data_IF_441974112005
#
_entry.id   IF_441974112005
#
_cell.length_a   1.000
_cell.length_b   1.000
_cell.length_c   1.000
_cell.angle_alpha   90.00
_cell.angle_beta   90.00
_cell.angle_gamma   90.00
#
_symmetry.space_group_name_H-M   'P 1'
#
loop_
_entity.id
_entity.type
_entity.pdbx_description
1 polymer ?
#
# COMPACT_ATOMS: atom_id res chain seq x y z
N UNK A 1 26.00 -14.05 26.96
CA UNK A 1 26.52 -14.43 24.78
C UNK A 1 26.07 -15.33 24.75
N UNK A 2 24.98 -15.20 23.77
CA UNK A 2 23.93 -16.06 23.33
C UNK A 2 23.35 -15.72 21.64
N UNK A 3 24.31 -15.98 20.95
CA UNK A 3 23.82 -15.98 19.20
C UNK A 3 22.81 -16.74 18.90
N UNK A 4 21.71 -15.70 18.56
CA UNK A 4 20.33 -15.86 17.77
C UNK A 4 20.70 -16.04 16.66
N UNK A 5 21.56 -17.14 16.21
CA UNK A 5 21.24 -17.90 14.56
C UNK A 5 19.46 -17.84 14.57
N UNK A 6 19.76 -16.72 13.59
CA UNK A 6 18.24 -16.99 13.13
C UNK A 6 18.38 -18.09 12.07
N UNK A 7 17.89 -19.21 12.40
CA UNK A 7 17.67 -20.35 11.16
C UNK A 7 16.74 -19.64 10.22
N UNK A 8 17.03 -19.66 9.03
CA UNK A 8 16.33 -19.37 7.79
C UNK A 8 15.38 -20.47 6.96
N UNK A 9 14.52 -21.04 7.91
CA UNK A 9 13.49 -22.15 7.29
C UNK A 9 12.78 -21.30 7.02
N UNK A 10 12.29 -21.41 5.89
CA UNK A 10 11.10 -20.57 5.62
C UNK A 10 9.83 -21.90 6.15
N UNK A 11 8.81 -20.64 6.66
CA UNK A 11 7.87 -21.66 7.20
C UNK A 11 7.33 -23.05 5.70
N UNK A 12 6.75 -24.47 6.74
CA UNK A 12 6.78 -25.11 5.85
C UNK A 12 5.65 -24.82 5.19
N UNK A 13 5.27 -25.01 3.41
CA UNK A 13 3.93 -24.43 3.63
C UNK A 13 3.45 -23.39 3.01
N UNK A 14 4.74 -22.14 3.41
CA UNK A 14 5.02 -20.26 2.79
C UNK A 14 4.61 -20.88 1.27
N UNK A 15 3.69 -20.10 0.40
CA UNK A 15 3.49 -19.88 -0.49
C UNK A 15 4.87 -18.35 -1.27
N UNK A 16 5.24 -18.13 -2.33
CA UNK A 16 6.12 -17.27 -2.88
C UNK A 16 4.67 -16.24 -3.01
N UNK A 17 5.00 -14.86 -2.49
CA UNK A 17 3.68 -13.55 -3.29
C UNK A 17 4.17 -13.08 -4.47
N UNK A 18 3.08 -12.49 -5.08
CA UNK A 18 3.18 -11.99 -6.71
C UNK A 18 4.45 -10.88 -6.34
N UNK A 19 5.09 -10.41 -5.68
CA UNK A 19 5.96 -9.22 -5.75
C UNK A 19 7.10 -9.76 -5.47
N UNK A 20 7.07 -10.73 -4.84
CA UNK A 20 8.64 -11.15 -4.44
C UNK A 20 9.06 -12.30 -5.49
N UNK A 21 7.95 -12.93 -6.28
CA UNK A 21 8.15 -13.76 -7.74
C UNK A 21 8.73 -12.37 -8.60
N UNK A 22 7.85 -11.24 -8.93
CA UNK A 22 8.35 -10.52 -10.02
C UNK A 22 9.81 -9.77 -9.40
N UNK A 23 10.04 -9.98 -7.93
CA UNK A 23 11.13 -9.56 -7.53
C UNK A 23 12.51 -10.16 -8.46
N UNK A 24 12.37 -11.38 -8.45
CA UNK A 24 12.89 -12.89 -8.23
C UNK A 24 13.30 -12.71 -10.04
N UNK A 25 12.40 -12.78 -10.72
CA UNK A 25 11.86 -12.86 -12.37
C UNK A 25 13.13 -11.46 -13.01
N UNK A 26 12.75 -10.15 -11.74
CA UNK A 26 13.75 -9.29 -12.73
C UNK A 26 15.29 -9.57 -12.55
N UNK A 27 15.31 -10.05 -11.26
CA UNK A 27 17.00 -10.36 -10.77
C UNK A 27 16.97 -11.44 -11.51
N UNK A 28 16.57 -12.56 -12.01
CA UNK A 28 17.06 -13.54 -13.45
C UNK A 28 16.92 -13.27 -14.88
N UNK A 29 16.22 -12.13 -14.90
CA UNK A 29 16.16 -11.75 -16.57
C UNK A 29 17.72 -10.89 -16.48
N UNK A 30 17.85 -10.30 -15.46
CA UNK A 30 19.58 -9.74 -15.19
C UNK A 30 20.57 -10.65 -15.12
N UNK A 31 20.14 -11.75 -14.71
CA UNK A 31 21.40 -13.42 -14.96
C UNK A 31 21.08 -13.51 -16.10
N UNK A 32 20.07 -13.53 -16.60
CA UNK A 32 20.32 -14.43 -18.29
C UNK A 32 20.39 -13.33 -19.31
N UNK A 33 20.62 -12.11 -19.14
CA UNK A 33 21.23 -10.89 -19.99
C UNK A 33 22.60 -10.85 -19.80
N UNK A 34 23.63 -11.27 -18.87
CA UNK A 34 24.18 -11.64 -18.71
C UNK A 34 25.24 -12.51 -18.74
N UNK A 35 24.17 -13.63 -19.57
CA UNK A 35 24.90 -14.86 -19.74
C UNK A 35 24.75 -16.01 -18.62
N UNK A 36 23.90 -15.89 -17.74
CA UNK A 36 24.09 -16.57 -16.22
C UNK A 36 22.38 -16.97 -16.32
N UNK A 37 22.53 -18.59 -16.04
CA UNK A 37 21.43 -19.42 -15.85
C UNK A 37 20.96 -19.23 -14.27
N UNK A 38 19.33 -19.89 -14.37
CA UNK A 38 18.55 -19.68 -13.18
C UNK A 38 19.56 -20.85 -12.14
N UNK A 39 20.08 -21.95 -12.30
CA UNK A 39 21.07 -22.97 -11.73
C UNK A 39 22.13 -21.80 -10.88
N UNK A 40 23.22 -21.05 -11.86
CA UNK A 40 23.74 -20.14 -11.11
C UNK A 40 23.40 -19.04 -9.76
N UNK A 41 22.48 -18.38 -10.56
CA UNK A 41 21.36 -17.00 -9.90
C UNK A 41 21.33 -18.00 -8.12
N UNK A 42 20.70 -19.30 -8.31
CA UNK A 42 20.50 -19.61 -7.18
C UNK A 42 21.31 -20.67 -6.48
N UNK A 43 22.95 -20.63 -6.73
CA UNK A 43 23.83 -20.92 -5.97
C UNK A 43 24.83 -19.65 -5.40
N UNK A 44 24.56 -18.43 -6.02
CA UNK A 44 24.97 -17.00 -5.62
C UNK A 44 23.97 -17.12 -4.55
N UNK A 45 22.65 -16.85 -4.62
CA UNK A 45 21.76 -16.80 -3.32
C UNK A 45 22.55 -17.25 -2.17
N UNK A 46 22.23 -18.59 -2.71
CA UNK A 46 22.57 -20.12 -1.44
C UNK A 46 23.97 -19.42 -0.53
N UNK A 47 24.61 -18.68 -1.26
CA UNK A 47 26.36 -18.42 -0.54
C UNK A 47 26.22 -17.08 -0.60
N UNK A 48 24.63 -16.20 -0.46
CA UNK A 48 24.90 -14.95 0.01
C UNK A 48 25.78 -14.11 -0.71
N UNK A 49 26.17 -14.27 -1.57
CA UNK A 49 26.40 -13.25 -3.01
C UNK A 49 25.88 -12.25 -3.32
N UNK A 50 24.33 -13.01 -3.64
CA UNK A 50 23.57 -12.36 -4.19
C UNK A 50 22.00 -12.23 -2.92
N UNK A 51 21.37 -10.79 -2.86
CA UNK A 51 20.38 -10.43 -2.07
C UNK A 51 19.00 -11.41 -2.49
N UNK A 52 18.59 -12.11 -2.33
CA UNK A 52 16.70 -12.34 -2.96
C UNK A 52 16.11 -12.40 -1.29
N UNK A 53 14.81 -12.31 -1.22
CA UNK A 53 13.40 -12.55 -0.51
C UNK A 53 13.74 -14.14 0.06
N UNK A 54 13.39 -14.28 1.31
CA UNK A 54 13.56 -15.36 2.34
C UNK A 54 12.72 -16.56 1.27
N UNK A 55 11.87 -16.61 0.91
CA UNK A 55 11.43 -17.77 -0.14
C UNK A 55 12.94 -18.12 -0.70
N UNK A 56 13.12 -17.59 -1.74
CA UNK A 56 13.41 -17.46 -3.10
C UNK A 56 15.45 -17.78 -2.21
N UNK A 57 15.55 -17.45 -1.15
CA UNK A 57 16.58 -17.52 0.12
C UNK A 57 16.70 -19.42 0.33
N UNK A 58 15.21 -19.43 0.89
CA UNK A 58 15.18 -20.98 1.51
C UNK A 58 15.18 -22.09 0.34
N UNK A 59 15.58 -21.79 -0.99
CA UNK A 59 14.81 -22.34 -2.33
C UNK A 59 16.09 -22.74 -2.72
N UNK A 60 16.77 -21.75 -2.58
CA UNK A 60 18.48 -21.60 -3.57
C UNK A 60 19.31 -22.33 -2.01
N UNK A 61 18.77 -22.67 -0.74
CA UNK A 61 19.35 -23.72 0.12
C UNK A 61 19.07 -24.88 -0.48
N UNK A 62 17.61 -25.27 -0.86
CA UNK A 62 17.28 -26.57 -1.29
C UNK A 62 18.22 -26.89 -2.22
N UNK A 63 18.27 -26.07 -3.53
CA UNK A 63 18.68 -26.64 -4.59
C UNK A 63 20.28 -26.84 -4.41
N UNK A 64 20.60 -26.50 -3.65
CA UNK A 64 22.11 -26.73 -3.55
C UNK A 64 22.35 -28.09 -3.22
N UNK A 65 21.39 -28.48 -2.13
CA UNK A 65 21.18 -29.83 -1.62
C UNK A 65 20.97 -30.54 -2.41
N UNK A 66 20.16 -30.54 -3.63
CA UNK A 66 19.82 -31.21 -4.67
C UNK A 66 20.74 -31.22 -5.74
N UNK A 67 21.38 -30.41 -6.03
CA UNK A 67 22.31 -30.26 -7.20
C UNK A 67 23.45 -31.35 -6.35
N UNK A 68 23.99 -31.29 -5.30
CA UNK A 68 24.78 -32.55 -4.72
C UNK A 68 24.51 -33.76 -5.09
N UNK A 69 23.10 -33.80 -5.31
CA UNK A 69 22.72 -35.86 -5.23
C UNK A 69 21.95 -35.72 -6.78
N UNK A 70 22.13 -34.80 -8.03
CA UNK A 70 21.39 -34.74 -9.21
C UNK A 70 22.62 -34.66 -9.85
N UNK A 71 22.95 -35.61 -10.59
CA UNK A 71 24.15 -35.24 -11.87
C UNK A 71 24.13 -33.68 -12.98
N UNK A 72 22.36 -33.67 -12.88
CA UNK A 72 22.22 -32.24 -13.77
C UNK A 72 21.71 -31.56 -13.29
N UNK A 73 21.73 -30.24 -13.72
CA UNK A 73 21.19 -28.96 -13.11
C UNK A 73 19.55 -28.61 -13.25
N UNK A 74 19.57 -29.23 -14.61
CA UNK A 74 18.12 -29.13 -14.69
C UNK A 74 17.17 -30.24 -14.35
N UNK A 75 17.62 -31.19 -14.20
CA UNK A 75 16.78 -32.20 -13.16
C UNK A 75 16.87 -31.78 -11.77
N UNK A 76 18.25 -31.53 -11.54
CA UNK A 76 17.53 -30.94 -9.99
C UNK A 76 16.95 -29.53 -9.96
N UNK A 77 16.42 -28.78 -10.84
CA UNK A 77 15.11 -28.01 -10.70
C UNK A 77 13.88 -28.16 -10.94
N UNK A 78 14.23 -29.38 -11.64
CA UNK A 78 12.27 -30.11 -11.69
C UNK A 78 11.76 -31.57 -10.16
N UNK A 79 13.19 -31.44 -10.20
CA UNK A 79 12.92 -32.20 -8.35
C UNK A 79 12.81 -30.69 -7.29
N UNK A 80 12.98 -29.49 -7.32
CA UNK A 80 12.82 -28.53 -6.81
C UNK A 80 11.62 -28.04 -6.85
N UNK A 81 11.09 -28.45 -8.23
CA UNK A 81 9.66 -27.91 -8.58
C UNK A 81 8.72 -28.62 -7.40
N UNK A 82 8.70 -29.70 -6.88
CA UNK A 82 7.71 -30.79 -6.50
C UNK A 82 7.80 -29.93 -4.94
N UNK A 83 8.80 -29.64 -4.52
CA UNK A 83 8.77 -29.09 -3.27
C UNK A 83 8.51 -27.48 -3.13
N UNK A 84 8.47 -27.05 -3.75
CA UNK A 84 8.09 -25.29 -3.65
C UNK A 84 6.33 -25.61 -3.38
N UNK A 85 6.20 -24.73 -1.67
CA UNK A 85 4.90 -24.34 -1.94
C UNK A 85 3.85 -23.70 -2.75
N UNK A 86 4.38 -23.50 -4.40
CA UNK A 86 3.77 -22.48 -4.79
C UNK A 86 3.48 -23.22 -6.19
N UNK A 87 1.98 -23.35 -6.97
CA UNK A 87 1.95 -24.22 -8.32
C UNK A 87 2.32 -23.36 -9.48
N UNK A 88 1.96 -22.25 -9.00
CA UNK A 88 3.09 -21.21 -9.92
C UNK A 88 4.09 -21.16 -9.70
N UNK A 89 4.76 -21.13 -8.91
CA UNK A 89 6.36 -21.32 -9.00
C UNK A 89 6.72 -22.66 -9.37
N UNK A 90 6.57 -23.80 -9.00
CA UNK A 90 6.68 -25.03 -9.60
C UNK A 90 6.47 -25.13 -10.99
N UNK A 91 5.61 -24.46 -11.70
CA UNK A 91 4.97 -24.38 -13.39
C UNK A 91 6.38 -24.07 -13.66
N UNK A 92 6.44 -22.74 -13.02
CA UNK A 92 7.72 -21.88 -13.38
C UNK A 92 9.12 -23.25 -14.00
N UNK A 93 9.80 -23.35 -12.64
CA UNK A 93 10.84 -24.09 -12.52
C UNK A 93 10.99 -25.36 -13.48
N UNK A 94 9.61 -26.08 -13.62
CA UNK A 94 9.32 -27.00 -14.94
C UNK A 94 10.10 -26.85 -16.06
N UNK A 95 9.00 -25.43 -16.45
CA UNK A 95 8.80 -25.39 -17.76
C UNK A 95 10.45 -24.02 -17.74
N UNK A 96 10.59 -23.59 -16.95
CA UNK A 96 12.31 -22.98 -17.20
C UNK A 96 13.53 -24.21 -17.79
N UNK A 97 12.94 -25.22 -16.95
CA UNK A 97 13.92 -26.69 -16.75
C UNK A 97 14.29 -27.00 -18.39
N UNK A 98 12.35 -27.32 -18.98
CA UNK A 98 12.39 -27.35 -20.58
C UNK A 98 13.00 -26.61 -21.33
N UNK A 99 12.39 -25.48 -21.10
CA UNK A 99 12.54 -24.27 -22.34
C UNK A 99 14.72 -24.19 -22.32
N UNK A 100 15.06 -24.44 -21.72
CA UNK A 100 16.48 -24.99 -21.10
C UNK A 100 17.13 -25.76 -22.13
N UNK A 101 16.43 -27.02 -21.55
CA UNK A 101 17.23 -28.07 -22.81
C UNK A 101 16.82 -28.34 -23.57
N UNK A 102 15.51 -27.40 -24.47
CA UNK A 102 14.98 -27.47 -25.81
C UNK A 102 15.36 -26.42 -26.53
N UNK A 103 15.02 -25.35 -26.57
CA UNK A 103 14.84 -23.93 -27.12
C UNK A 103 16.07 -23.04 -27.01
N UNK A 104 17.29 -23.34 -25.40
CA UNK A 104 17.90 -22.49 -25.00
C UNK A 104 17.13 -21.09 -24.66
N UNK A 105 15.78 -20.50 -25.22
CA UNK A 105 15.78 -18.90 -25.11
C UNK A 105 14.82 -19.28 -23.73
N UNK A 106 15.58 -18.75 -23.02
CA UNK A 106 14.96 -19.44 -21.22
C UNK A 106 15.18 -17.44 -21.00
N UNK A 107 15.92 -16.79 -21.44
CA UNK A 107 15.13 -15.27 -21.76
C UNK A 107 14.01 -14.96 -21.79
N UNK A 108 13.91 -14.95 -22.82
CA UNK A 108 11.96 -14.91 -23.26
C UNK A 108 11.35 -15.38 -23.04
N UNK A 109 11.05 -16.73 -22.12
CA UNK A 109 10.51 -17.33 -21.43
C UNK A 109 10.42 -16.77 -19.99
N UNK A 110 11.45 -15.92 -19.63
CA UNK A 110 11.50 -15.28 -18.16
C UNK A 110 10.65 -13.89 -18.32
N UNK A 111 11.14 -12.99 -19.86
CA UNK A 111 10.03 -12.26 -19.92
C UNK A 111 8.81 -12.29 -20.20
N UNK A 112 7.88 -13.48 -20.54
CA UNK A 112 6.57 -13.84 -20.74
C UNK A 112 6.16 -14.19 -19.52
N UNK A 113 6.89 -14.46 -18.41
CA UNK A 113 6.70 -15.05 -17.10
C UNK A 113 6.49 -13.57 -16.64
N UNK A 114 7.37 -12.88 -16.68
CA UNK A 114 7.07 -11.48 -15.70
C UNK A 114 5.67 -10.80 -16.64
N UNK A 115 5.73 -11.03 -17.81
CA UNK A 115 4.31 -10.19 -18.36
C UNK A 115 3.06 -10.75 -17.39
N UNK A 116 2.73 -12.53 -17.56
CA UNK A 116 1.91 -12.98 -16.94
C UNK A 116 1.60 -12.85 -15.52
N UNK A 117 3.06 -12.33 -14.91
CA UNK A 117 2.97 -11.69 -13.57
C UNK A 117 2.53 -10.32 -13.26
N UNK A 118 3.13 -9.41 -13.93
CA UNK A 118 2.79 -8.45 -14.31
C UNK A 118 0.72 -8.11 -14.67
N UNK A 119 0.28 -9.12 -15.58
CA UNK A 119 -0.93 -9.16 -15.63
C UNK A 119 -1.89 -9.85 -14.41
N UNK A 120 -1.49 -10.46 -14.04
CA UNK A 120 -2.11 -11.12 -12.35
C UNK A 120 -2.21 -9.83 -11.41
N UNK A 121 -0.96 -9.53 -11.33
CA UNK A 121 -1.05 -7.88 -10.11
C UNK A 121 -1.98 -7.13 -10.61
N UNK A 122 -2.33 -6.80 -11.75
CA UNK A 122 -2.91 -5.62 -12.76
C UNK A 122 -4.07 -5.98 -12.22
N UNK A 123 -5.09 -7.16 -12.76
CA UNK A 123 -5.90 -7.77 -11.97
C UNK A 123 -6.43 -8.07 -10.66
N UNK A 124 -5.56 -8.56 -9.74
CA UNK A 124 -5.64 -8.42 -8.50
C UNK A 124 -6.00 -7.01 -8.25
N UNK A 125 -5.22 -5.85 -8.51
CA UNK A 125 -5.30 -4.53 -7.71
C UNK A 125 -6.59 -3.69 -8.05
N UNK A 126 -7.16 -4.51 -9.65
CA UNK A 126 -8.52 -4.10 -10.25
C UNK A 126 -9.63 -4.02 -9.71
N UNK A 127 -9.38 -5.78 -8.93
CA UNK A 127 -10.35 -6.40 -7.97
C UNK A 127 -10.33 -5.82 -6.73
N UNK A 128 -8.78 -5.46 -6.27
CA UNK A 128 -8.91 -4.86 -4.68
C UNK A 128 -9.69 -3.55 -4.45
N UNK A 129 -9.27 -2.57 -5.93
CA UNK A 129 -10.14 -1.33 -5.90
C UNK A 129 -11.68 -1.46 -6.12
N UNK A 130 -12.00 -2.72 -6.83
CA UNK A 130 -13.71 -2.51 -6.80
C UNK A 130 -14.53 -3.01 -5.57
N UNK A 131 -13.62 -3.81 -4.75
CA UNK A 131 -13.95 -4.38 -3.43
C UNK A 131 -13.87 -2.99 -2.28
N UNK A 132 -12.70 -2.24 -2.24
CA UNK A 132 -12.91 -1.24 -1.60
C UNK A 132 -14.13 -0.14 -1.82
N UNK A 133 -14.12 0.20 -3.02
CA UNK A 133 -15.42 1.07 -3.56
C UNK A 133 -16.55 0.28 -3.03
N UNK A 134 -16.95 -0.58 -2.86
CA UNK A 134 -18.50 -1.63 -2.56
C UNK A 134 -18.55 -1.70 -1.18
N UNK A 135 -16.99 -2.01 -0.16
CA UNK A 135 -17.07 -1.28 1.11
C UNK A 135 -17.40 0.34 1.75
N UNK A 136 -17.09 0.82 0.76
CA UNK A 136 -17.25 2.64 0.97
C UNK A 136 -18.66 2.57 0.37
N UNK A 137 -19.20 2.49 -0.80
CA UNK A 137 -20.97 2.73 -0.88
C UNK A 137 -21.37 1.86 -0.02
N UNK A 138 -21.21 0.75 0.37
CA UNK A 138 -22.20 -0.05 1.39
C UNK A 138 -22.28 0.46 3.21
N UNK A 139 -20.82 1.36 3.27
CA UNK A 139 -21.04 2.04 4.22
C UNK A 139 -21.70 3.46 4.70
N UNK A 140 -21.55 3.84 3.45
CA UNK A 140 -22.52 5.11 2.79
C UNK A 140 -23.95 4.61 3.00
N UNK A 141 -24.62 4.10 2.47
CA UNK A 141 -26.03 3.31 2.47
C UNK A 141 -26.14 2.96 4.04
N UNK A 142 -25.38 2.33 4.41
CA UNK A 142 -25.87 2.24 5.79
C UNK A 142 -25.92 3.49 7.56
N UNK A 143 -24.95 4.41 6.55
CA UNK A 143 -25.04 5.86 7.16
C UNK A 143 -26.22 6.36 7.10
N UNK A 144 -26.37 6.35 5.85
CA UNK A 144 -27.53 6.89 5.47
C UNK A 144 -28.69 6.38 5.97
N UNK A 145 -29.01 4.97 5.81
CA UNK A 145 -29.96 4.12 6.39
C UNK A 145 -30.37 4.44 8.03
N UNK A 146 -29.36 4.36 8.52
CA UNK A 146 -29.10 4.61 10.10
C UNK A 146 -29.32 6.15 10.51
N UNK A 147 -29.16 7.29 9.87
CA UNK A 147 -29.65 8.84 9.62
C UNK A 147 -31.27 9.23 9.70
N UNK A 148 -31.51 8.37 8.68
CA UNK A 148 -33.51 7.99 8.16
C UNK A 148 -33.74 8.01 9.51
N UNK A 149 -33.54 6.68 10.31
CA UNK A 149 -34.21 6.04 11.12
C UNK A 149 -33.79 6.43 12.60
N UNK A 150 -32.83 7.71 12.33
CA UNK A 150 -32.86 8.38 13.73
C UNK A 150 -33.61 9.38 13.70
N UNK A 151 -34.18 9.99 12.20
CA UNK A 151 -34.91 10.75 12.24
C UNK A 151 -36.44 10.82 12.56
N UNK A 152 -36.98 9.49 11.64
CA UNK A 152 -37.93 9.02 12.07
C UNK A 152 -38.33 8.36 13.03
N UNK A 153 -39.38 8.82 14.26
CA UNK A 153 -39.54 8.52 15.46
C UNK A 153 -39.78 7.10 15.73
N UNK A 154 -39.68 6.02 14.67
CA UNK A 154 -40.63 4.97 14.64
C UNK A 154 -39.64 3.65 15.76
N UNK A 155 -39.25 4.43 16.31
CA UNK A 155 -37.95 3.44 17.81
C UNK A 155 -37.70 4.17 18.66
N UNK A 156 -38.13 3.78 19.74
CA UNK A 156 -37.66 4.01 21.17
C UNK A 156 -36.20 3.38 21.29
N UNK A 157 -35.35 3.90 20.50
CA UNK A 157 -33.92 3.51 20.44
C UNK A 157 -32.95 4.61 20.88
N UNK A 158 -32.26 4.83 21.74
CA UNK A 158 -31.56 6.03 21.55
C UNK A 158 -30.51 6.92 20.46
N UNK A 159 -30.49 7.97 20.10
CA UNK A 159 -29.14 8.71 18.89
C UNK A 159 -28.36 8.36 19.42
N UNK A 160 -27.78 7.87 20.57
CA UNK A 160 -26.53 7.89 21.07
C UNK A 160 -25.82 6.13 20.38
N UNK A 161 -27.01 5.59 20.57
CA UNK A 161 -26.70 4.16 20.11
C UNK A 161 -26.13 4.44 18.07
N UNK A 162 -27.71 5.00 18.12
CA UNK A 162 -27.01 5.17 16.36
C UNK A 162 -26.55 5.40 15.98
N UNK A 163 -25.34 6.54 16.41
CA UNK A 163 -24.29 6.93 17.04
C UNK A 163 -23.38 5.98 16.94
N UNK A 164 -22.93 5.41 17.51
CA UNK A 164 -22.13 4.03 17.90
C UNK A 164 -22.03 3.62 16.97
N UNK A 165 -23.05 2.80 16.39
CA UNK A 165 -23.31 1.67 15.28
C UNK A 165 -22.75 1.97 13.90
N UNK A 166 -22.97 4.06 13.94
CA UNK A 166 -22.22 4.41 12.77
C UNK A 166 -20.46 4.57 12.77
N UNK A 167 -20.05 4.83 13.95
CA UNK A 167 -18.69 4.87 14.09
C UNK A 167 -18.16 2.71 13.80
N UNK A 168 -18.60 2.29 15.02
CA UNK A 168 -17.98 0.84 14.56
C UNK A 168 -18.41 0.05 13.34
N UNK A 169 -19.38 0.75 12.09
CA UNK A 169 -19.57 0.17 10.95
C UNK A 169 -18.58 1.03 10.43
N UNK A 170 -18.06 2.17 10.42
CA UNK A 170 -16.98 2.88 10.19
C UNK A 170 -15.20 2.25 10.52
N UNK A 171 -15.13 1.38 11.54
CA UNK A 171 -14.30 1.29 11.63
C UNK A 171 -14.00 -0.50 11.00
N UNK A 172 -14.81 -0.84 11.35
CA UNK A 172 -14.99 -2.29 10.27
C UNK A 172 -14.99 -2.10 9.31
N UNK A 173 -15.07 -1.11 8.09
CA UNK A 173 -14.80 -0.77 6.92
C UNK A 173 -13.85 -0.59 6.48
N UNK A 174 -13.31 0.40 7.79
CA UNK A 174 -11.61 0.82 7.29
C UNK A 174 -10.92 -0.71 7.79
N UNK A 175 -11.00 -1.24 9.01
CA UNK A 175 -10.35 -2.71 9.18
C UNK A 175 -10.82 -3.45 7.31
N UNK A 176 -11.43 -3.44 6.67
CA UNK A 176 -11.66 -4.47 5.66
C UNK A 176 -11.17 -3.86 4.68
N UNK A 177 -10.87 -2.21 4.64
CA UNK A 177 -10.01 -1.44 3.46
C UNK A 177 -8.59 -2.26 3.81
N UNK A 178 -7.92 -1.96 5.39
CA UNK A 178 -6.72 -2.04 5.44
C UNK A 178 -6.43 -3.89 5.13
N UNK A 179 -7.26 -4.59 5.56
CA UNK A 179 -6.61 -5.92 5.02
C UNK A 179 -6.83 -6.26 3.47
N UNK A 180 -7.36 -5.67 2.82
CA UNK A 180 -7.97 -5.53 1.28
C UNK A 180 -6.23 -4.68 0.84
N UNK A 181 -6.21 -3.83 1.45
CA UNK A 181 -5.10 -2.35 0.94
C UNK A 181 -3.90 -2.63 1.40
N UNK A 182 -3.45 -3.57 2.02
CA UNK A 182 -2.22 -4.14 2.48
C UNK A 182 -1.05 -4.40 1.59
N UNK A 183 -1.49 -4.96 0.41
CA UNK A 183 -0.47 -5.09 -0.77
C UNK A 183 -0.55 -4.30 -1.72
N UNK A 184 -1.38 -2.87 -1.58
CA UNK A 184 -1.55 -2.10 -2.84
C UNK A 184 -1.16 0.18 -1.99
N UNK A 185 -1.92 -0.32 -0.97
CA UNK A 185 -1.78 1.22 -0.70
C UNK A 185 -0.60 1.55 0.46
N UNK A 186 0.95 2.27 -0.25
CA UNK A 186 1.88 2.09 0.96
C UNK A 186 1.61 3.50 2.02
N UNK A 187 0.44 2.90 2.88
CA UNK A 187 0.23 4.07 4.01
C UNK A 187 1.71 3.58 5.08
N UNK A 188 2.20 4.71 5.71
CA UNK A 188 2.49 4.24 6.54
C UNK A 188 2.40 3.50 7.90
N UNK A 189 2.57 2.37 7.96
CA UNK A 189 2.27 1.88 9.85
C UNK A 189 2.00 3.45 10.57
N UNK A 190 2.19 4.35 10.65
CA UNK A 190 2.35 5.40 11.41
C UNK A 190 0.63 6.06 11.13
N UNK A 191 0.51 6.07 9.91
CA UNK A 191 -0.80 6.88 9.22
C UNK A 191 -1.76 6.15 9.94
N UNK A 192 -1.68 4.59 9.50
CA UNK A 192 -2.90 3.74 9.89
C UNK A 192 -3.19 4.04 11.39
N UNK A 193 -2.28 3.75 12.14
CA UNK A 193 -2.39 3.34 14.00
C UNK A 193 -2.96 4.54 14.55
N UNK A 194 -2.53 6.33 13.49
CA UNK A 194 -3.21 7.37 13.81
C UNK A 194 -4.68 7.07 13.22
N UNK A 195 -4.89 7.06 12.16
CA UNK A 195 -6.04 7.34 11.57
C UNK A 195 -7.02 6.13 12.36
N UNK A 196 -6.65 4.94 12.60
CA UNK A 196 -7.36 3.78 13.68
C UNK A 196 -8.33 4.68 14.74
N UNK A 197 -7.03 4.83 15.38
CA UNK A 197 -6.99 5.76 17.03
C UNK A 197 -8.14 7.16 16.75
N UNK A 198 -7.96 7.92 15.79
CA UNK A 198 -8.89 8.95 15.57
C UNK A 198 -10.25 8.35 15.36
N UNK A 199 -10.56 7.83 14.61
CA UNK A 199 -11.75 6.97 14.78
C UNK A 199 -12.48 6.59 15.66
N UNK A 200 -11.54 5.76 16.63
CA UNK A 200 -12.09 4.99 17.84
C UNK A 200 -12.54 5.98 18.71
N UNK A 201 -11.72 7.03 18.82
CA UNK A 201 -11.86 8.45 19.66
C UNK A 201 -13.05 8.92 19.45
N UNK A 202 -14.17 8.71 18.30
CA UNK A 202 -14.75 9.35 18.53
C UNK A 202 -15.86 8.65 19.15
N UNK A 203 -15.89 7.47 19.59
CA UNK A 203 -16.65 6.99 20.56
C UNK A 203 -16.79 7.58 21.57
N UNK A 204 -15.52 7.87 22.37
CA UNK A 204 -15.62 8.40 23.46
C UNK A 204 -15.82 10.09 23.58
N UNK A 205 -15.94 10.62 22.40
CA UNK A 205 -16.23 12.02 22.27
C UNK A 205 -18.01 11.65 22.28
N UNK A 206 -18.32 11.18 21.90
CA UNK A 206 -19.63 10.89 21.96
C UNK A 206 -20.40 11.24 23.08
N UNK A 207 -19.93 10.10 24.37
CA UNK A 207 -20.54 10.13 25.35
C UNK A 207 -19.77 10.97 26.32
N UNK A 208 -18.95 12.10 26.19
CA UNK A 208 -18.41 12.96 27.11
C UNK A 208 -18.84 14.01 27.22
N UNK A 209 -19.25 14.83 27.59
CA UNK A 209 -19.93 16.13 27.57
C UNK A 209 -18.46 17.28 27.29
N UNK A 210 -18.60 17.93 26.01
CA UNK A 210 -17.49 18.42 25.50
C UNK A 210 -16.68 17.72 24.45
N UNK A 211 -16.92 16.38 25.18
CA UNK A 211 -15.98 15.16 24.45
C UNK A 211 -15.76 15.65 22.13
N UNK A 212 -16.73 16.35 21.84
CA UNK A 212 -16.30 16.32 20.94
C UNK A 212 -14.99 17.77 19.98
N UNK A 213 -15.15 18.62 21.35
CA UNK A 213 -14.38 19.51 21.13
C UNK A 213 -12.80 19.24 21.63
N UNK A 214 -12.52 18.15 22.46
CA UNK A 214 -11.69 17.33 22.69
C UNK A 214 -11.21 16.86 21.47
N UNK A 215 -12.08 16.23 20.72
CA UNK A 215 -11.49 15.26 19.85
C UNK A 215 -11.10 15.52 18.40
N UNK A 216 -11.96 17.10 18.28
CA UNK A 216 -11.31 18.18 17.57
C UNK A 216 -9.62 18.76 17.76
N UNK A 217 -9.06 18.96 18.70
CA UNK A 217 -8.40 19.06 19.20
C UNK A 217 -7.26 18.66 19.51
N UNK A 218 -7.68 17.10 19.37
CA UNK A 218 -6.60 15.64 19.25
C UNK A 218 -6.58 15.26 17.46
N UNK A 219 -7.44 15.41 16.90
CA UNK A 219 -7.23 15.42 15.40
C UNK A 219 -6.12 16.59 15.16
N UNK A 220 -6.37 17.71 15.49
CA UNK A 220 -5.63 18.93 14.67
C UNK A 220 -4.68 18.56 15.24
N UNK A 221 -3.77 18.36 16.48
CA UNK A 221 -2.74 18.19 17.11
C UNK A 221 -2.39 16.87 16.61
N UNK A 222 -3.06 15.94 16.41
CA UNK A 222 -1.98 14.73 15.46
C UNK A 222 -1.97 15.36 13.83
N UNK A 223 -2.61 16.10 13.14
CA UNK A 223 -2.83 16.52 11.99
C UNK A 223 -0.99 17.47 11.97
N UNK A 224 -0.54 18.25 12.13
CA UNK A 224 0.13 19.29 12.99
C UNK A 224 1.32 18.44 13.41
N UNK A 225 1.65 17.20 13.74
CA UNK A 225 2.83 16.40 14.51
C UNK A 225 2.63 15.23 13.29
N UNK A 226 2.42 14.75 12.83
CA UNK A 226 2.67 13.77 11.56
C UNK A 226 2.76 14.43 9.92
N UNK A 227 1.60 15.11 10.18
CA UNK A 227 1.97 16.02 7.92
C UNK A 227 3.24 16.26 7.67
N UNK A 228 3.93 17.00 8.64
CA UNK A 228 5.78 17.02 8.14
C UNK A 228 6.38 15.35 7.66
N UNK A 229 6.39 14.41 8.81
CA UNK A 229 7.26 13.89 8.55
C UNK A 229 6.51 12.69 7.90
N UNK A 230 4.94 12.61 7.11
CA UNK A 230 4.47 11.96 6.08
C UNK A 230 4.42 12.14 4.87
N UNK A 231 4.48 13.70 4.65
CA UNK A 231 4.98 14.35 3.41
C UNK A 231 6.35 14.02 3.28
N UNK A 232 7.32 14.10 3.86
CA UNK A 232 8.84 13.77 3.44
C UNK A 232 9.01 12.81 2.96
N UNK A 233 8.03 11.17 3.28
CA UNK A 233 7.90 10.14 2.93
C UNK A 233 7.59 10.08 1.39
N UNK A 234 6.17 10.84 1.21
CA UNK A 234 5.67 10.55 0.01
C UNK A 234 6.40 11.63 -0.98
N UNK A 235 7.36 12.50 -0.97
CA UNK A 235 8.48 13.28 -1.31
C UNK A 235 9.87 12.40 -1.98
N UNK A 236 10.32 11.48 -0.84
CA UNK A 236 10.98 10.61 -0.99
C UNK A 236 10.49 9.06 -1.99
N UNK A 237 9.13 8.65 -2.50
CA UNK A 237 8.68 7.91 -3.46
C UNK A 237 8.58 8.81 -4.47
N UNK A 238 8.02 9.83 -4.56
CA UNK A 238 8.45 10.95 -5.64
C UNK A 238 9.63 10.99 -6.38
N UNK A 239 10.49 11.53 -5.76
CA UNK A 239 11.93 11.61 -6.30
C UNK A 239 12.41 10.49 -6.79
N UNK A 240 12.77 9.16 -6.34
CA UNK A 240 12.66 7.62 -6.58
C UNK A 240 12.14 7.49 -7.97
N UNK A 241 10.61 7.39 -7.87
CA UNK A 241 9.89 7.62 -9.30
C UNK A 241 10.50 8.19 -10.63
N UNK A 242 11.03 9.46 -10.35
CA UNK A 242 11.29 10.23 -11.38
C UNK A 242 12.79 10.25 -11.72
N UNK A 243 13.40 9.67 -10.50
CA UNK A 243 14.72 9.08 -10.68
C UNK A 243 14.29 7.46 -11.62
N UNK A 244 13.41 6.77 -11.58
CA UNK A 244 13.28 5.41 -12.31
C UNK A 244 12.81 5.78 -14.17
N UNK A 245 12.05 6.94 -13.88
CA UNK A 245 11.91 7.61 -15.29
C UNK A 245 12.68 7.70 -16.36
N UNK A 246 13.82 8.46 -15.71
CA UNK A 246 15.10 9.29 -16.21
C UNK A 246 15.92 7.99 -16.13
N UNK A 247 16.05 7.21 -15.42
CA UNK A 247 17.06 5.67 -15.87
C UNK A 247 16.52 5.45 -17.07
N UNK A 248 14.74 5.26 -16.89
CA UNK A 248 14.68 4.27 -18.09
C UNK A 248 15.20 4.90 -19.54
N UNK A 249 14.80 5.98 -19.40
CA UNK A 249 14.76 7.23 -20.88
C UNK A 249 16.38 7.20 -21.07
N UNK A 250 17.30 7.20 -19.99
CA UNK A 250 18.96 7.27 -20.32
C UNK A 250 19.37 6.10 -20.73
N UNK A 251 18.92 4.71 -19.95
CA UNK A 251 19.08 3.32 -20.44
C UNK A 251 19.30 2.87 -21.47
N UNK A 252 17.72 3.40 -22.18
CA UNK A 252 17.30 3.25 -23.74
C UNK A 252 18.18 4.04 -24.56
N UNK A 253 18.49 4.70 -24.32
CA UNK A 253 19.84 5.75 -25.49
C UNK A 253 21.48 5.06 -24.82
N UNK A 254 21.22 3.73 -24.06
CA UNK A 254 22.59 2.97 -23.93
C UNK A 254 23.82 3.94 -22.71
N UNK A 255 23.24 4.92 -22.19
CA UNK A 255 23.77 5.30 -20.77
C UNK A 255 23.60 4.03 -20.11
N UNK A 256 24.55 3.73 -18.97
CA UNK A 256 24.85 3.05 -17.91
C UNK A 256 24.01 3.63 -16.46
N UNK A 257 22.92 2.21 -16.21
CA UNK A 257 22.22 3.24 -14.91
C UNK A 257 23.53 3.97 -14.00
N UNK A 258 25.15 3.34 -13.88
CA UNK A 258 25.89 4.18 -12.86
C UNK A 258 26.55 5.32 -13.43
N UNK A 259 26.19 5.81 -14.64
CA UNK A 259 26.12 6.92 -15.57
C UNK A 259 24.93 8.22 -15.64
N UNK A 260 23.78 7.44 -15.37
CA UNK A 260 22.62 7.90 -14.67
C UNK A 260 22.87 8.63 -13.24
N UNK A 261 23.43 7.74 -12.33
CA UNK A 261 23.36 7.99 -10.81
C UNK A 261 24.15 9.17 -10.94
N UNK A 262 25.31 9.93 -11.58
CA UNK A 262 25.98 10.87 -11.28
C UNK A 262 25.24 11.98 -11.90
N UNK A 263 24.28 11.89 -13.13
CA UNK A 263 23.72 13.04 -13.40
C UNK A 263 22.29 13.53 -12.77
N UNK A 264 21.97 12.44 -11.91
CA UNK A 264 20.49 13.07 -11.16
C UNK A 264 20.54 13.82 -10.10
N UNK A 265 20.41 14.41 -9.90
CA UNK A 265 19.99 15.08 -8.35
C UNK A 265 18.81 14.79 -7.88
N UNK A 266 18.93 14.33 -6.19
CA UNK A 266 18.24 14.06 -5.15
C UNK A 266 17.52 15.47 -4.70
N UNK A 267 16.28 16.05 -4.51
CA UNK A 267 15.91 16.88 -3.54
C UNK A 267 15.89 16.36 -1.91
N UNK A 268 16.20 15.37 -2.11
CA UNK A 268 15.98 14.64 -0.11
C UNK A 268 17.57 14.22 0.04
N UNK A 269 17.98 14.89 1.20
CA UNK A 269 19.15 14.66 2.06
C UNK A 269 19.38 12.89 1.90
N UNK A 270 18.69 11.95 2.50
CA UNK A 270 18.52 10.83 2.41
C UNK A 270 18.90 10.14 1.19
N UNK A 271 18.45 10.91 0.14
CA UNK A 271 18.37 10.12 -1.08
C UNK A 271 20.15 10.41 -1.49
N UNK A 272 20.44 11.56 -1.67
CA UNK A 272 21.31 12.45 -1.76
C UNK A 272 22.74 11.47 -0.91
N UNK A 273 22.62 11.26 0.33
CA UNK A 273 23.37 10.11 0.91
C UNK A 273 23.06 8.87 0.01
N UNK A 274 22.53 8.33 -0.01
CA UNK A 274 22.31 7.10 -0.98
C UNK A 274 23.15 6.93 -1.79
N UNK A 275 22.74 7.85 -2.58
CA UNK A 275 23.60 8.54 -4.24
C UNK A 275 25.28 8.25 -3.60
N UNK A 276 25.66 8.93 -2.91
CA UNK A 276 26.60 8.99 -2.55
C UNK A 276 27.68 7.59 -1.96
N UNK A 277 26.68 6.41 -1.24
CA UNK A 277 27.12 5.54 -1.15
C UNK A 277 27.51 4.67 -2.19
N UNK A 278 26.10 4.42 -2.79
CA UNK A 278 26.15 3.97 -3.94
C UNK A 278 27.66 4.22 -5.05
N UNK A 279 27.91 5.25 -5.35
CA UNK A 279 28.73 6.16 -6.38
C UNK A 279 29.87 5.65 -5.95
N UNK A 280 30.30 5.18 -3.99
CA UNK A 280 31.24 4.86 -3.34
C UNK A 280 31.78 3.76 -3.59
N UNK A 281 30.85 3.04 -3.85
CA UNK A 281 31.17 1.15 -4.50
C UNK A 281 30.38 0.51 -2.65
N UNK A 282 29.93 1.04 -1.64
CA UNK A 282 29.42 0.14 -1.03
C UNK A 282 28.03 -0.56 -1.11
N UNK A 283 27.41 -1.42 -0.21
CA UNK A 283 26.41 -2.09 -0.28
C UNK A 283 25.72 -1.55 -0.17
N UNK A 284 24.07 -1.39 -0.75
CA UNK A 284 23.20 -0.46 -0.14
C UNK A 284 21.94 -0.97 0.59
N UNK A 285 22.08 -2.29 0.69
CA UNK A 285 21.54 -3.25 1.33
C UNK A 285 20.70 -2.64 3.04
N UNK A 286 21.95 -2.43 4.04
CA UNK A 286 21.32 -1.76 5.32
C UNK A 286 20.85 -0.43 4.72
N UNK A 287 21.39 0.78 4.15
CA UNK A 287 20.04 1.78 3.87
C UNK A 287 19.28 1.51 3.16
N UNK A 288 18.73 1.07 2.56
CA UNK A 288 17.79 0.97 1.59
C UNK A 288 16.43 0.60 2.34
N UNK A 289 16.77 -0.11 3.80
CA UNK A 289 15.94 0.00 4.93
C UNK A 289 15.45 0.84 5.49
N UNK A 290 16.09 2.04 5.85
CA UNK A 290 15.51 3.16 6.10
C UNK A 290 13.96 3.40 5.11
N UNK A 291 14.32 3.66 3.77
CA UNK A 291 13.52 4.27 2.66
C UNK A 291 12.02 3.53 2.50
N UNK A 292 10.81 4.31 1.88
CA UNK A 292 9.94 4.03 2.38
C UNK A 292 9.60 2.58 1.24
N UNK A 293 8.54 1.72 1.52
CA UNK A 293 8.12 0.71 0.60
C UNK A 293 8.44 0.52 -1.02
N UNK A 294 7.85 1.26 -1.70
CA UNK A 294 7.71 1.33 -2.74
C UNK A 294 9.26 1.91 -3.65
N UNK A 295 10.02 2.79 -2.67
CA UNK A 295 11.26 3.57 -3.26
C UNK A 295 12.39 2.65 -2.72
N UNK A 296 11.82 1.62 -1.74
CA UNK A 296 13.41 0.43 -1.35
C UNK A 296 13.13 -0.16 -2.51
N UNK A 297 11.79 -1.11 -2.93
CA UNK A 297 11.65 -2.26 -3.79
C UNK A 297 11.93 -1.14 -4.94
N UNK A 298 11.87 -0.12 -5.54
CA UNK A 298 12.69 0.37 -6.73
C UNK A 298 14.29 0.72 -6.83
N UNK A 299 14.39 1.21 -5.81
CA UNK A 299 16.09 1.25 -5.50
C UNK A 299 16.60 0.11 -5.61
N UNK A 300 16.34 -1.22 -5.14
CA UNK A 300 16.71 -2.87 -4.99
C UNK A 300 16.50 -2.95 -5.63
N UNK A 301 15.90 -2.96 -6.72
CA UNK A 301 15.39 -3.63 -8.36
C UNK A 301 16.36 -2.93 -9.16
N UNK A 302 16.37 -1.60 -9.26
CA UNK A 302 17.46 -1.09 -10.25
C UNK A 302 19.22 -1.44 -9.85
N UNK A 303 19.46 -1.34 -8.03
CA UNK A 303 21.01 -1.39 -8.21
C UNK A 303 21.35 -2.71 -7.88
N UNK A 304 20.56 -3.42 -8.05
CA UNK A 304 20.71 -5.24 -7.44
C UNK A 304 21.40 -5.68 -8.51
N UNK A 305 20.54 -5.00 -10.20
CA UNK A 305 21.50 -5.74 -11.72
C UNK A 305 22.55 -5.30 -11.85
N UNK A 306 22.92 -3.94 -11.31
CA UNK A 306 24.15 -3.51 -11.41
C UNK A 306 25.18 -3.87 -11.45
N UNK A 307 25.31 -5.04 -10.51
CA UNK A 307 26.68 -5.89 -10.47
C UNK A 307 26.39 -6.74 -11.35
N UNK A 308 25.67 -6.93 -12.21
CA UNK A 308 25.04 -7.99 -13.28
C UNK A 308 24.72 -8.30 -14.98
N UNK A 309 24.75 -7.19 -15.17
CA UNK A 309 24.48 -7.01 -16.65
C UNK A 309 24.61 -5.26 -17.11
N UNK A 310 25.38 -5.02 -18.04
CA UNK A 310 25.31 -4.09 -19.08
C UNK A 310 24.21 -3.25 -19.51
N UNK A 311 23.11 -4.62 -19.48
CA UNK A 311 21.73 -4.44 -20.57
C UNK A 311 20.78 -3.54 -19.14
N UNK A 312 21.12 -2.32 -18.86
CA UNK A 312 20.20 -2.50 -17.86
C UNK A 312 18.49 -1.54 -18.33
N UNK A 313 18.53 -1.35 -19.61
CA UNK A 313 16.97 -0.89 -20.52
C UNK A 313 16.03 -2.20 -20.13
N UNK A 314 16.62 -3.24 -20.10
CA UNK A 314 15.26 -4.15 -19.71
C UNK A 314 14.85 -4.25 -18.51
N UNK A 315 15.39 -3.98 -17.81
CA UNK A 315 15.53 -4.44 -16.40
C UNK A 315 14.47 -3.25 -15.89
N UNK A 316 15.10 -1.36 -16.02
CA UNK A 316 14.48 -0.78 -16.05
C UNK A 316 12.83 -0.58 -16.52
N UNK A 317 13.10 -1.24 -17.79
CA UNK A 317 11.57 -0.96 -18.76
C UNK A 317 10.53 -2.13 -17.55
N UNK A 318 10.83 -3.13 -16.99
CA UNK A 318 9.71 -3.65 -16.27
C UNK A 318 9.82 -3.14 -14.59
N UNK A 319 10.83 -2.83 -14.17
CA UNK A 319 10.42 -2.09 -13.04
C UNK A 319 9.32 -0.87 -13.33
N UNK A 320 9.53 -0.17 -14.48
CA UNK A 320 8.81 1.27 -14.90
C UNK A 320 7.58 0.28 -14.56
N UNK A 321 7.26 -0.75 -15.82
CA UNK A 321 5.99 -0.99 -16.26
C UNK A 321 4.86 -1.52 -14.63
N UNK A 322 6.06 -2.03 -13.60
CA UNK A 322 5.27 -2.25 -12.18
C UNK A 322 4.67 -0.81 -11.93
N UNK A 323 6.11 -0.11 -11.89
CA UNK A 323 6.07 1.18 -10.99
C UNK A 323 4.57 1.95 -11.62
N UNK A 324 4.56 2.08 -13.06
CA UNK A 324 3.37 2.87 -13.93
C UNK A 324 1.74 1.91 -13.58
N UNK A 325 1.91 0.57 -13.39
CA UNK A 325 0.92 -0.19 -12.66
C UNK A 325 0.42 0.06 -11.59
N UNK A 326 1.30 0.15 -10.19
CA UNK A 326 1.16 0.76 -9.29
C UNK A 326 0.24 2.33 -9.12
N UNK A 327 0.94 3.28 -9.67
CA UNK A 327 0.83 4.77 -10.08
C UNK A 327 -0.46 4.45 -10.52
N UNK A 328 -1.01 4.13 -11.53
CA UNK A 328 -1.94 4.02 -12.54
C UNK A 328 -3.10 3.12 -11.39
N UNK A 329 -3.18 2.85 -10.78
CA UNK A 329 -4.24 2.48 -9.18
C UNK A 329 -4.05 3.04 -8.33
N UNK A 330 -3.18 3.73 -8.07
CA UNK A 330 -3.04 4.89 -6.97
C UNK A 330 -3.86 6.56 -7.39
N UNK A 331 -3.72 6.31 -9.08
CA UNK A 331 -4.73 7.67 -9.91
C UNK A 331 -5.57 7.09 -9.71
N UNK A 332 -6.10 6.41 -10.08
CA UNK A 332 -8.16 5.92 -9.82
C UNK A 332 -8.49 5.66 -8.34
N UNK A 333 -7.56 5.28 -7.59
CA UNK A 333 -8.05 5.57 -6.15
C UNK A 333 -8.13 7.34 -5.66
N UNK A 334 -7.03 7.79 -5.95
CA UNK A 334 -6.82 9.27 -5.57
C UNK A 334 -8.49 9.63 -6.56
N UNK A 335 -8.70 10.07 -7.70
CA UNK A 335 -9.80 10.65 -7.96
C UNK A 335 -11.28 9.77 -7.61
N UNK A 336 -11.85 8.40 -7.12
CA UNK A 336 -12.60 8.41 -6.55
C UNK A 336 -12.54 8.76 -5.12
N UNK A 337 -11.57 8.85 -4.66
CA UNK A 337 -11.52 9.16 -2.83
C UNK A 337 -11.81 10.26 -3.06
N UNK A 338 -11.85 11.33 -4.04
CA UNK A 338 -12.30 12.60 -3.91
C UNK A 338 -13.27 12.73 -4.17
N UNK A 339 -14.51 11.97 -4.61
CA UNK A 339 -15.81 11.63 -4.97
C UNK A 339 -16.33 11.29 -3.72
N UNK A 340 -15.54 10.00 -3.07
CA UNK A 340 -16.24 10.42 -1.07
C UNK A 340 -16.23 10.87 -0.79
N UNK A 341 -14.92 11.59 -0.71
CA UNK A 341 -14.55 12.77 0.31
C UNK A 341 -15.80 13.86 0.09
N UNK A 342 -15.99 14.48 -1.59
CA UNK A 342 -17.41 15.58 -1.14
C UNK A 342 -18.81 14.67 -0.87
N UNK A 343 -18.91 13.05 -1.29
CA UNK A 343 -19.79 12.51 -0.81
C UNK A 343 -20.21 12.54 1.19
N UNK A 344 -19.00 13.00 1.40
CA UNK A 344 -18.51 12.63 2.87
C UNK A 344 -19.86 14.08 3.55
N UNK A 345 -19.50 15.04 2.74
CA UNK A 345 -19.80 16.50 3.22
C UNK A 345 -21.75 16.29 2.74
N UNK A 346 -22.22 15.38 2.31
CA UNK A 346 -23.92 15.48 2.41
C UNK A 346 -24.49 14.93 3.86
N UNK A 347 -23.72 13.57 4.54
CA UNK A 347 -24.71 13.99 5.80
C UNK A 347 -24.35 15.18 6.67
N UNK A 348 -23.28 15.84 6.90
CA UNK A 348 -23.55 17.04 7.67
C UNK A 348 -25.15 17.66 7.26
N UNK A 349 -24.74 17.98 6.05
CA UNK A 349 -25.78 19.07 5.52
C UNK A 349 -27.70 18.21 5.66
N UNK A 350 -27.13 16.71 5.44
CA UNK A 350 -28.88 16.15 5.63
C UNK A 350 -29.10 16.11 6.92
N UNK A 351 -28.59 15.94 7.90
CA UNK A 351 -28.69 15.87 9.68
C UNK A 351 -29.24 16.90 9.76
N UNK A 352 -28.53 18.22 9.74
CA UNK A 352 -29.14 19.40 9.98
C UNK A 352 -30.35 19.61 9.29
N UNK A 353 -31.01 20.07 7.91
CA UNK A 353 -31.56 19.84 6.98
C UNK A 353 -32.63 19.29 7.69
N UNK A 354 -32.78 17.92 8.02
CA UNK A 354 -33.74 17.04 8.77
C UNK A 354 -34.07 17.38 9.98
N UNK A 355 -33.28 18.11 10.79
CA UNK A 355 -32.67 18.57 12.31
C UNK A 355 -34.00 19.69 12.23
N UNK A 356 -33.75 20.30 11.14
CA UNK A 356 -34.74 21.95 11.08
C UNK A 356 -36.32 21.81 10.43
N UNK A 357 -36.64 20.71 9.67
CA UNK A 357 -37.87 20.07 9.41
C UNK A 357 -38.34 19.30 10.10
N UNK A 358 -38.03 18.67 11.44
CA UNK A 358 -38.43 17.47 11.35
C UNK A 358 -38.85 18.11 12.83
N UNK A 359 -37.81 18.42 13.49
CA UNK A 359 -37.92 18.99 15.24
C UNK A 359 -39.41 19.99 15.81
N UNK A 360 -39.70 20.55 14.78
CA UNK A 360 -40.42 21.17 15.13
C UNK A 360 -42.41 20.54 15.31
N UNK A 361 -42.29 19.47 14.02
CA UNK A 361 -43.49 18.19 14.47
C UNK A 361 -43.18 17.54 15.43
N UNK A 362 -42.02 16.76 16.07
CA UNK A 362 -41.38 15.99 16.92
C UNK A 362 -41.62 16.40 17.76
N UNK A 363 -40.96 17.43 18.66
CA UNK A 363 -41.65 18.13 19.58
C UNK A 363 -43.01 18.07 20.24
N UNK A 364 -43.53 17.95 19.65
CA UNK A 364 -45.43 17.86 19.98
C UNK A 364 -45.83 16.34 20.23
N UNK A 365 -44.56 15.58 19.72
CA UNK A 365 -45.11 14.25 19.92
C UNK A 365 -44.25 13.94 21.17
N UNK A 366 -43.18 14.74 21.83
CA UNK A 366 -42.23 14.12 22.97
C UNK A 366 -41.33 13.31 23.02
N UNK A 367 -40.38 13.59 21.25
CA UNK A 367 -39.44 12.74 21.12
C UNK A 367 -38.96 13.89 20.45
N UNK A 368 -38.18 14.55 20.73
CA UNK A 368 -37.14 15.58 19.94
C UNK A 368 -35.82 15.50 19.81
N UNK A 369 -34.93 15.17 18.96
CA UNK A 369 -33.67 14.81 19.35
C UNK A 369 -33.35 16.73 19.31
N UNK A 370 -32.01 16.51 20.53
CA UNK A 370 -31.45 18.15 20.73
C UNK A 370 -30.55 18.03 19.70
N UNK A 371 -30.32 19.40 19.55
CA UNK A 371 -28.97 20.12 18.50
C UNK A 371 -27.85 19.67 19.23
N UNK A 372 -27.17 18.94 19.89
CA UNK A 372 -26.65 18.41 20.30
C UNK A 372 -26.00 16.90 20.15
N UNK A 373 -26.80 16.16 19.62
CA UNK A 373 -27.15 14.91 19.02
C UNK A 373 -27.17 15.37 17.77
N UNK A 374 -27.90 16.28 17.37
CA UNK A 374 -28.05 16.60 15.95
C UNK A 374 -25.99 16.90 15.33
N UNK A 375 -25.63 17.53 16.39
CA UNK A 375 -23.87 17.73 15.97
C UNK A 375 -23.04 16.43 16.01
N UNK A 376 -23.57 15.79 16.81
CA UNK A 376 -22.74 14.75 17.39
C UNK A 376 -22.76 13.58 15.63
N UNK A 377 -23.97 13.31 15.52
CA UNK A 377 -24.07 12.32 14.59
C UNK A 377 -23.61 13.23 12.88
N UNK A 378 -23.29 14.42 12.95
CA UNK A 378 -23.18 14.90 11.77
C UNK A 378 -21.51 14.53 11.82
N UNK A 379 -21.05 14.86 13.32
CA UNK A 379 -19.80 14.87 13.58
C UNK A 379 -19.06 13.42 12.93
N UNK A 380 -19.80 12.68 13.33
CA UNK A 380 -19.26 11.20 13.55
C UNK A 380 -19.45 10.75 12.68
N UNK A 381 -20.15 10.91 11.43
CA UNK A 381 -21.01 10.32 9.86
C UNK A 381 -19.86 11.17 9.33
N UNK A 382 -20.06 12.50 9.02
CA UNK A 382 -18.71 13.17 8.53
C UNK A 382 -17.01 12.41 9.07
N UNK A 383 -17.03 12.72 10.05
CA UNK A 383 -15.53 12.33 9.82
C UNK A 383 -14.68 11.01 10.02
N UNK A 384 -16.06 10.37 10.16
CA UNK A 384 -15.51 8.85 10.02
C UNK A 384 -15.66 8.55 8.11
N UNK A 385 -16.81 8.81 7.92
CA UNK A 385 -16.47 8.39 6.37
C UNK A 385 -15.34 9.24 5.56
N UNK A 386 -15.19 10.81 5.95
CA UNK A 386 -14.03 11.28 5.32
C UNK A 386 -12.33 10.64 5.36
N UNK A 387 -12.69 10.70 6.62
CA UNK A 387 -11.24 9.98 7.45
C UNK A 387 -11.44 8.79 6.44
N UNK A 388 -12.17 7.69 6.08
CA UNK A 388 -12.30 6.31 5.04
C UNK A 388 -12.09 6.98 4.43
N UNK A 389 -12.42 7.53 3.50
CA UNK A 389 -12.33 8.19 2.12
C UNK A 389 -10.94 8.60 1.97
N UNK A 390 -10.16 9.62 3.03
CA UNK A 390 -8.88 10.06 2.79
C UNK A 390 -8.09 8.57 2.74
N UNK A 391 -7.97 7.98 3.59
CA UNK A 391 -7.25 7.19 3.45
C UNK A 391 -7.51 5.52 2.37
N UNK A 392 -8.30 5.88 1.76
CA UNK A 392 -9.18 4.71 0.43
C UNK A 392 -8.27 5.56 -0.64
N UNK A 393 -8.54 7.13 -1.03
CA UNK A 393 -7.75 8.33 -2.07
C UNK A 393 -6.21 7.65 -1.97
N UNK A 394 -5.44 7.05 -1.19
CA UNK A 394 -4.03 7.02 -1.31
C UNK A 394 -3.06 8.40 -0.74
N UNK A 395 -3.91 9.49 -0.66
CA UNK A 395 -3.52 11.28 -0.52
C UNK A 395 -3.74 10.92 1.07
N UNK A 396 -4.41 10.65 1.32
CA UNK A 396 -4.53 10.18 3.17
C UNK A 396 -5.15 11.53 3.67
N UNK A 397 -5.33 11.50 5.11
CA UNK A 397 -5.63 13.28 6.26
C UNK A 397 -4.38 13.87 5.75
N UNK A 398 -2.89 13.14 5.98
CA UNK A 398 -1.61 13.41 6.73
C UNK A 398 -0.96 13.86 5.45
N UNK A 399 -1.11 13.60 4.56
CA UNK A 399 -0.44 13.71 3.06
C UNK A 399 -0.51 15.22 2.17
N UNK A 400 -1.67 15.77 2.66
CA UNK A 400 -2.03 17.14 1.67
C UNK A 400 -2.57 17.69 2.60
N UNK A 401 -2.10 18.97 2.38
CA UNK A 401 -2.77 20.05 3.53
C UNK A 401 -3.99 20.84 2.87
N UNK A 402 -4.61 20.32 1.36
CA UNK A 402 -5.73 20.51 1.43
C UNK A 402 -6.87 20.09 1.84
N UNK A 403 -6.29 18.28 2.27
CA UNK A 403 -7.65 17.30 2.54
C UNK A 403 -7.32 18.24 4.41
N UNK A 404 -6.38 18.21 4.50
CA UNK A 404 -6.18 18.31 6.61
C UNK A 404 -7.44 18.98 6.41
N UNK A 405 -6.69 20.37 6.17
CA UNK A 405 -7.88 22.18 5.89
C UNK A 405 -9.27 21.66 5.85
N UNK A 406 -9.17 21.24 4.91
CA UNK A 406 -10.81 20.61 4.29
C UNK A 406 -11.78 19.75 5.49
N UNK A 407 -11.11 19.06 6.07
CA UNK A 407 -11.39 17.77 7.08
C UNK A 407 -11.63 19.08 8.71
N UNK A 408 -10.71 20.01 8.77
CA UNK A 408 -10.30 20.80 10.35
C UNK A 408 -11.75 22.17 9.93
N UNK A 409 -12.04 22.36 8.64
CA UNK A 409 -12.78 23.79 8.15
C UNK A 409 -13.81 22.73 8.57
N UNK A 410 -14.58 21.71 7.93
CA UNK A 410 -15.49 20.84 7.92
C UNK A 410 -15.65 20.89 9.68
N UNK A 411 -15.51 20.11 10.36
CA UNK A 411 -15.10 19.98 11.61
C UNK A 411 -15.96 20.87 12.75
N UNK A 412 -14.66 22.25 12.20
CA UNK A 412 -15.20 23.81 13.09
C UNK A 412 -16.65 23.96 12.67
N UNK A 413 -16.89 23.96 11.43
CA UNK A 413 -18.23 24.28 11.12
C UNK A 413 -19.30 23.36 11.65
N UNK A 414 -19.35 22.34 12.01
CA UNK A 414 -20.15 21.51 12.79
C UNK A 414 -20.25 21.39 14.33
N UNK A 415 -19.08 21.66 14.73
CA UNK A 415 -18.94 22.49 16.55
C UNK A 415 -19.47 23.67 16.84
N UNK A 416 -19.13 24.52 15.92
CA UNK A 416 -19.43 26.06 15.80
C UNK A 416 -21.05 26.32 15.26
N UNK A 417 -21.80 25.71 14.44
CA UNK A 417 -22.93 25.36 14.37
C UNK A 417 -23.91 25.77 15.33
N UNK A 418 -24.57 27.44 15.35
CA UNK A 418 -25.26 28.52 16.59
C UNK A 418 -26.52 27.36 16.76
N UNK A 419 -26.39 27.19 18.10
CA UNK A 419 -27.24 26.89 19.32
C UNK A 419 -28.40 27.97 19.26
N UNK A 420 -29.33 27.68 18.07
CA UNK A 420 -30.75 29.25 18.42
C UNK A 420 -31.25 29.24 19.57
#
# INVERSE_FOLDING_TARGET
MSWLVKTPFSKPGRSISEIELMDFLTLLLAFETGGLKLPRLLEEVAEGRVEAGDYVRGLALKYKVLERTVLDDYTALRKLADSTGSAWFADFLRGYSEVATTSGETARFVESYLEKTSLSLRMRLENMLKLVEGVYEGLMLAVFGLIALTVIPLTGVSTTFFSMVVVMAAILSYLIVLKISDNALTLSRLEHFASAILMSSTLVAILVKGGLLLHFTLVLATVILLSPRVRRLVRVERDVVGFLEEAFSMTRHGVTLDQVLHYVEFEDESLRLFKKTLLLGHEPGSLLDAFPALARMILRNLTTPLKYTPRHEKVSSHVLKFVELVSGARVGLEKKGFTYMVYSFIFPATVFVTYFLVHPMTAVAGYAMSLQEAKAIAYTAFFNTYLLAANISGIGLFRSWKTSLICIGALSAIILFPSL
#
